data_IF_803964953832
#
_entry.id   IF_803964953832
#
_cell.length_a   1.000
_cell.length_b   1.000
_cell.length_c   1.000
_cell.angle_alpha   90.00
_cell.angle_beta   90.00
_cell.angle_gamma   90.00
#
_symmetry.space_group_name_H-M   'P 1'
#
loop_
_entity.id
_entity.type
_entity.pdbx_description
1 polymer ?
#
# COMPACT_ATOMS: atom_id res chain seq x y z
N UNK A 1 9.61 -2.84 15.61
CA UNK A 1 9.07 -1.58 15.99
C UNK A 1 8.42 -0.88 14.94
N UNK A 2 7.53 -0.11 13.83
CA UNK A 2 7.44 0.88 12.95
C UNK A 2 8.01 2.05 13.29
N UNK A 3 9.12 2.63 12.30
CA UNK A 3 8.78 4.10 12.07
C UNK A 3 9.08 4.73 10.70
N UNK A 4 8.85 6.04 10.52
CA UNK A 4 9.52 6.65 8.97
C UNK A 4 10.57 6.26 8.72
N UNK A 5 10.03 5.89 7.34
CA UNK A 5 11.77 5.67 6.50
C UNK A 5 11.81 7.13 5.64
N UNK A 6 13.49 7.77 5.77
CA UNK A 6 13.63 8.41 5.11
C UNK A 6 14.81 7.92 3.78
N UNK A 7 14.75 9.37 3.09
CA UNK A 7 15.81 9.09 1.89
C UNK A 7 17.25 7.86 2.08
N UNK A 8 17.25 8.03 3.27
CA UNK A 8 18.92 7.28 3.98
C UNK A 8 18.27 5.83 3.84
N UNK A 9 17.16 5.92 3.78
CA UNK A 9 16.55 4.24 3.83
C UNK A 9 16.07 3.72 2.46
N UNK A 10 16.53 4.46 1.11
CA UNK A 10 15.71 4.38 -0.03
C UNK A 10 16.18 2.90 -0.42
N UNK A 11 17.06 2.08 -0.43
CA UNK A 11 18.35 0.93 -0.97
C UNK A 11 17.62 -0.08 -0.33
N UNK A 12 17.13 0.08 1.07
CA UNK A 12 16.38 -0.96 2.14
C UNK A 12 14.95 -0.76 1.45
N UNK A 13 14.10 0.27 1.04
CA UNK A 13 12.56 0.16 0.53
C UNK A 13 12.82 -0.68 -0.57
N UNK A 14 13.61 -0.25 -1.58
CA UNK A 14 13.72 -0.68 -3.00
C UNK A 14 13.87 -1.85 -3.07
N UNK A 15 14.73 -2.66 -1.75
CA UNK A 15 15.05 -3.95 -1.71
C UNK A 15 13.63 -5.15 -1.26
N UNK A 16 13.46 -4.01 0.26
CA UNK A 16 11.61 -5.47 0.40
C UNK A 16 10.77 -4.92 -0.52
N UNK A 17 10.53 -3.92 -1.47
CA UNK A 17 9.88 -4.22 -2.34
C UNK A 17 9.86 -4.97 -3.24
N UNK A 18 11.31 -5.00 -4.14
CA UNK A 18 11.59 -5.74 -5.20
C UNK A 18 12.02 -7.83 -4.75
N UNK A 19 12.01 -7.50 -3.73
CA UNK A 19 11.98 -8.79 -2.90
C UNK A 19 10.45 -9.66 -2.90
N UNK A 20 9.92 -8.86 -1.96
CA UNK A 20 8.37 -9.79 -1.80
C UNK A 20 7.43 -9.53 -2.62
N UNK A 21 7.90 -8.53 -4.14
CA UNK A 21 6.94 -8.35 -5.39
C UNK A 21 7.07 -9.76 -6.11
N UNK A 22 8.27 -10.43 -6.03
CA UNK A 22 8.28 -11.92 -6.35
C UNK A 22 6.61 -12.93 -6.25
N UNK A 23 6.26 -12.74 -5.62
CA UNK A 23 5.17 -13.48 -5.43
C UNK A 23 4.25 -13.27 -6.62
N UNK A 24 4.28 -11.94 -7.47
CA UNK A 24 3.60 -11.53 -7.97
C UNK A 24 4.01 -12.12 -9.34
N UNK A 25 4.91 -12.92 -9.64
CA UNK A 25 5.81 -13.64 -10.68
C UNK A 25 4.62 -14.47 -11.13
N UNK A 26 4.10 -14.21 -12.53
CA UNK A 26 3.10 -15.67 -13.05
C UNK A 26 1.67 -15.30 -12.24
N UNK A 27 1.69 -14.57 -11.82
CA UNK A 27 0.04 -14.11 -10.86
C UNK A 27 -0.60 -12.93 -11.59
N UNK A 28 -0.03 -11.37 -12.31
CA UNK A 28 0.06 -10.68 -12.69
C UNK A 28 0.21 -10.90 -14.08
N UNK A 29 -0.26 -10.16 -14.73
CA UNK A 29 -0.36 -10.65 -16.52
C UNK A 29 0.91 -10.45 -17.09
N UNK A 30 1.43 -11.17 -17.63
CA UNK A 30 3.03 -11.34 -18.38
C UNK A 30 3.48 -9.94 -19.15
N UNK A 31 3.06 -9.51 -19.93
CA UNK A 31 2.87 -8.12 -20.02
C UNK A 31 3.16 -6.79 -18.99
N UNK A 32 2.55 -7.22 -18.01
CA UNK A 32 3.28 -6.64 -16.99
C UNK A 32 4.03 -6.44 -15.85
N UNK A 33 4.67 -7.88 -15.68
CA UNK A 33 5.97 -8.31 -15.32
C UNK A 33 7.08 -7.23 -15.67
N UNK A 34 8.23 -7.08 -14.74
CA UNK A 34 9.61 -6.66 -14.93
C UNK A 34 10.09 -6.46 -14.02
N UNK A 35 11.40 -6.86 -14.52
CA UNK A 35 12.75 -7.45 -13.11
C UNK A 35 13.64 -5.90 -13.65
N UNK A 36 13.68 -5.01 -12.32
CA UNK A 36 13.05 -5.33 -11.19
C UNK A 36 11.68 -4.43 -11.21
N UNK A 37 10.69 -5.33 -10.54
CA UNK A 37 9.45 -4.79 -10.41
C UNK A 37 9.31 -3.15 -10.62
N UNK A 38 10.10 -2.73 -9.25
CA UNK A 38 10.23 -1.65 -8.58
C UNK A 38 11.81 -1.06 -9.30
N UNK A 39 11.65 0.26 -9.98
CA UNK A 39 13.05 0.51 -10.49
C UNK A 39 13.13 1.79 -9.22
N UNK A 40 14.68 1.83 -9.46
CA UNK A 40 14.97 2.86 -8.51
C UNK A 40 14.49 4.27 -8.60
N UNK A 41 14.42 4.60 -10.42
CA UNK A 41 13.73 5.58 -11.25
C UNK A 41 12.24 6.06 -10.03
N UNK A 42 11.29 5.07 -10.35
CA UNK A 42 10.22 4.84 -10.26
C UNK A 42 9.91 4.90 -9.05
N UNK A 43 10.93 4.25 -7.75
CA UNK A 43 10.09 4.98 -6.16
C UNK A 43 10.99 5.97 -5.63
N UNK A 44 11.88 6.75 -6.71
CA UNK A 44 12.13 8.43 -6.15
C UNK A 44 11.11 9.07 -6.67
N UNK A 45 10.52 8.81 -7.97
CA UNK A 45 9.11 9.37 -8.70
C UNK A 45 8.40 9.63 -7.23
N UNK A 46 8.01 8.19 -6.82
CA UNK A 46 6.82 7.93 -6.05
C UNK A 46 7.02 8.59 -4.79
N UNK A 47 8.11 8.91 -4.39
CA UNK A 47 8.86 9.57 -2.95
C UNK A 47 8.68 11.25 -2.96
N UNK A 48 8.86 11.83 -4.37
CA UNK A 48 8.92 12.90 -4.61
C UNK A 48 7.28 13.38 -5.25
N UNK A 49 6.89 12.16 -5.30
CA UNK A 49 5.49 12.61 -5.88
C UNK A 49 4.39 12.72 -3.56
N UNK A 50 5.39 12.93 -3.16
CA UNK A 50 4.47 12.62 -1.74
C UNK A 50 4.18 10.97 -0.75
N UNK A 51 4.30 9.55 -1.49
CA UNK A 51 4.44 8.91 -0.69
C UNK A 51 5.75 8.78 0.31
N UNK A 52 4.53 8.69 1.36
CA UNK A 52 6.01 8.83 2.95
C UNK A 52 5.59 7.12 3.24
N UNK A 53 6.89 6.74 3.20
CA UNK A 53 7.32 4.78 3.59
C UNK A 53 7.51 4.96 5.22
N UNK A 54 6.64 3.87 5.62
CA UNK A 54 6.92 3.32 6.88
C UNK A 54 7.38 1.64 6.88
N UNK A 55 8.64 1.65 7.65
CA UNK A 55 9.10 0.55 7.88
C UNK A 55 8.74 -0.35 9.63
N UNK A 56 8.48 -1.67 8.88
CA UNK A 56 8.58 -2.60 10.77
C UNK A 56 10.07 -2.94 10.50
N UNK A 57 10.68 -2.51 11.50
CA UNK A 57 12.51 -2.56 11.75
C UNK A 57 12.26 -3.24 13.23
N UNK A 58 13.59 -4.67 12.51
CA UNK A 58 14.56 -5.21 13.46
C UNK A 58 15.77 -5.03 13.42
N UNK A 59 16.01 -4.13 14.61
CA UNK A 59 17.58 -3.16 14.41
C UNK A 59 17.24 -2.10 13.48
N UNK A 60 18.46 -2.24 12.97
CA UNK A 60 18.75 -1.33 11.68
C UNK A 60 18.06 -2.15 10.25
N UNK A 61 17.61 -3.11 10.38
CA UNK A 61 16.81 -3.62 8.81
C UNK A 61 15.46 -3.72 8.82
N UNK A 62 14.99 -3.60 7.59
CA UNK A 62 13.50 -3.25 7.52
C UNK A 62 13.11 -4.45 7.03
N UNK A 63 11.79 -5.41 7.70
CA UNK A 63 11.36 -6.59 7.17
C UNK A 63 9.56 -6.08 6.87
N UNK A 64 9.57 -4.85 6.47
CA UNK A 64 8.02 -5.06 6.13
C UNK A 64 8.06 -3.42 5.48
N UNK A 65 7.80 -2.78 4.65
CA UNK A 65 7.20 -1.42 4.62
C UNK A 65 5.76 -0.85 3.76
N UNK A 66 5.44 -0.21 4.26
CA UNK A 66 3.87 0.27 3.73
C UNK A 66 4.48 2.09 3.29
N UNK A 67 3.73 2.27 2.14
CA UNK A 67 3.55 3.37 2.03
C UNK A 67 2.45 3.94 1.68
N UNK A 68 2.14 5.50 2.22
CA UNK A 68 1.12 6.44 2.39
C UNK A 68 0.79 7.59 1.64
N UNK A 69 0.00 8.05 0.74
CA UNK A 69 -0.44 9.69 0.16
C UNK A 69 -1.17 10.17 0.22
N UNK A 70 -1.11 11.26 1.20
CA UNK A 70 -2.47 12.04 1.56
C UNK A 70 -2.40 12.73 -0.08
N UNK A 71 -4.01 12.77 0.06
CA UNK A 71 -4.68 13.76 -1.31
C UNK A 71 -5.37 14.71 -0.90
N UNK A 72 -6.05 15.20 -1.45
CA UNK A 72 -6.79 16.29 -1.13
C UNK A 72 -7.81 16.24 -0.41
N UNK A 73 -8.51 15.10 -0.68
CA UNK A 73 -9.99 14.28 0.07
C UNK A 73 -9.42 12.79 0.23
N UNK A 74 -8.74 12.24 0.02
CA UNK A 74 -8.76 10.68 -0.02
C UNK A 74 -7.34 10.47 0.82
N UNK A 75 -7.08 9.45 1.17
CA UNK A 75 -5.54 8.99 1.64
C UNK A 75 -5.56 7.26 0.83
N UNK A 76 -4.45 7.37 0.14
CA UNK A 76 -3.78 6.26 -0.80
C UNK A 76 -2.61 5.40 -0.16
N UNK A 77 -2.96 4.12 0.08
CA UNK A 77 -2.11 3.05 0.50
C UNK A 77 -1.21 2.58 -0.64
N UNK A 78 0.27 2.81 -0.16
CA UNK A 78 1.00 2.30 -1.63
C UNK A 78 1.69 1.24 -1.06
N UNK A 79 2.32 0.39 -2.06
CA UNK A 79 3.41 -0.29 -1.86
C UNK A 79 3.81 -1.30 -0.43
N UNK A 80 2.78 -2.04 -0.36
CA UNK A 80 2.62 -2.48 1.12
C UNK A 80 3.27 -3.64 0.89
N UNK A 81 4.39 -4.30 1.26
CA UNK A 81 4.92 -5.35 1.17
C UNK A 81 5.67 -5.63 2.61
N UNK A 82 5.72 -7.10 2.51
CA UNK A 82 6.21 -7.78 3.93
C UNK A 82 7.41 -8.90 3.21
N UNK A 83 8.46 -9.13 3.96
CA UNK A 83 9.74 -9.94 3.09
C UNK A 83 9.15 -11.44 3.24
N UNK A 84 9.10 -12.74 2.24
CA UNK A 84 8.72 -13.51 2.73
C UNK A 84 9.12 -14.39 3.71
N UNK A 85 10.29 -14.46 4.01
CA UNK A 85 10.61 -15.09 5.18
C UNK A 85 9.82 -14.48 6.47
N UNK A 86 9.11 -13.22 6.89
CA UNK A 86 8.36 -12.32 7.45
C UNK A 86 6.82 -12.50 7.15
N UNK A 87 6.93 -13.04 6.55
CA UNK A 87 4.77 -13.31 6.21
C UNK A 87 4.59 -14.15 7.35
N UNK A 88 2.81 -13.40 7.85
CA UNK A 88 2.06 -14.07 8.22
C UNK A 88 2.52 -14.51 9.54
N UNK A 89 2.96 -13.21 10.27
CA UNK A 89 3.67 -12.41 11.28
C UNK A 89 3.12 -11.35 12.23
N UNK A 90 2.14 -10.95 11.35
CA UNK A 90 1.13 -9.92 11.70
C UNK A 90 2.06 -8.54 11.58
N UNK A 91 3.32 -8.52 10.64
CA UNK A 91 3.75 -7.50 10.73
C UNK A 91 3.09 -6.58 9.56
N UNK A 92 2.22 -7.09 8.62
CA UNK A 92 1.20 -6.04 7.92
C UNK A 92 0.08 -5.86 8.43
N UNK A 93 -0.36 -6.34 9.21
CA UNK A 93 -1.55 -6.10 10.02
C UNK A 93 -0.94 -5.17 10.70
N UNK A 94 0.06 -4.36 11.44
CA UNK A 94 0.81 -4.04 12.29
C UNK A 94 1.30 -2.12 10.97
N UNK A 95 1.41 -2.88 10.00
CA UNK A 95 1.93 -1.42 9.35
C UNK A 95 0.47 -0.93 8.77
N UNK A 96 -0.60 -1.68 8.36
CA UNK A 96 -1.70 -1.30 7.98
C UNK A 96 -2.62 -0.61 8.66
N UNK A 97 -2.62 -0.88 9.84
CA UNK A 97 -3.30 -0.37 11.03
C UNK A 97 -2.33 0.46 11.54
N UNK A 98 -1.09 0.88 11.54
CA UNK A 98 -0.03 2.21 11.97
C UNK A 98 -0.79 3.06 10.37
N UNK A 99 -0.71 2.54 9.10
CA UNK A 99 -1.04 3.23 8.25
C UNK A 99 -2.59 4.37 8.63
N UNK A 100 -3.25 3.55 8.93
CA UNK A 100 -4.79 4.01 9.56
C UNK A 100 -4.78 5.31 9.85
N UNK A 101 -4.09 4.80 11.26
CA UNK A 101 -3.99 5.89 12.33
C UNK A 101 -3.73 7.40 12.06
N UNK A 102 -2.62 7.23 10.73
CA UNK A 102 -1.60 8.25 10.24
C UNK A 102 -2.53 8.91 9.14
N UNK A 103 -3.25 8.54 8.64
CA UNK A 103 -4.22 8.68 7.46
C UNK A 103 -4.94 9.84 8.08
N UNK A 104 -4.97 10.98 6.92
CA UNK A 104 -5.39 12.17 7.04
C UNK A 104 -7.21 12.87 6.60
N UNK A 105 -7.07 11.47 6.11
CA UNK A 105 -8.84 11.37 5.43
C UNK A 105 -9.84 10.79 5.93
N UNK A 106 -10.96 10.61 6.11
CA UNK A 106 -11.81 9.61 6.17
C UNK A 106 -12.37 8.75 5.38
N UNK A 107 -11.80 8.65 4.12
CA UNK A 107 -11.82 7.78 3.09
C UNK A 107 -9.91 7.57 2.85
N UNK A 108 -10.06 5.96 2.67
CA UNK A 108 -8.58 5.16 2.30
C UNK A 108 -8.50 4.36 1.14
N UNK A 109 -8.26 4.35 0.14
CA UNK A 109 -7.95 3.43 -0.68
C UNK A 109 -6.46 2.81 -1.00
N UNK A 110 -6.99 1.95 -1.29
CA UNK A 110 -5.68 1.11 -1.96
C UNK A 110 -5.96 -0.05 -3.31
N UNK A 111 -5.04 0.24 -4.01
CA UNK A 111 -5.14 -0.28 -5.58
C UNK A 111 -4.26 -1.96 -5.13
N UNK A 112 -4.51 -2.93 -6.34
CA UNK A 112 -4.09 -4.31 -6.50
C UNK A 112 -4.41 -5.00 -7.30
N UNK A 113 -3.81 -5.82 -8.01
CA UNK A 113 -3.87 -6.34 -9.30
C UNK A 113 -4.91 -7.62 -8.79
N UNK A 114 -6.13 -7.51 -10.13
CA UNK A 114 -7.10 -8.44 -9.61
C UNK A 114 -6.74 -10.04 -9.50
N UNK A 115 -5.75 -10.35 -10.01
CA UNK A 115 -5.61 -11.58 -9.72
C UNK A 115 -4.96 -12.16 -7.95
N UNK A 116 -4.01 -10.99 -7.50
CA UNK A 116 -3.72 -10.88 -6.05
C UNK A 116 -4.72 -11.26 -5.11
N UNK A 117 -4.93 -12.31 -4.64
CA UNK A 117 -6.45 -12.53 -4.18
C UNK A 117 -6.05 -12.58 -2.76
N UNK A 118 -4.96 -13.14 -2.35
CA UNK A 118 -4.26 -12.91 -0.88
C UNK A 118 -4.08 -11.32 -0.15
N UNK A 119 -3.58 -10.18 -1.30
CA UNK A 119 -3.75 -9.24 -1.10
C UNK A 119 -5.16 -8.64 -1.11
N UNK A 120 -6.65 -8.87 -2.05
CA UNK A 120 -7.79 -8.46 -1.70
C UNK A 120 -8.24 -9.01 -0.06
N UNK A 121 -7.84 -10.37 -0.13
CA UNK A 121 -8.12 -10.70 1.56
C UNK A 121 -7.50 -10.46 2.57
N UNK A 122 -6.41 -10.23 2.17
CA UNK A 122 -5.62 -9.40 3.24
C UNK A 122 -6.73 -8.47 3.77
N UNK A 123 -6.98 -7.12 2.67
CA UNK A 123 -7.81 -5.64 2.92
C UNK A 123 -9.01 -6.09 3.16
N UNK A 124 -9.93 -7.00 3.21
CA UNK A 124 -11.10 -7.46 3.18
C UNK A 124 -10.84 -7.76 4.50
N UNK A 125 -10.32 -8.78 5.03
CA UNK A 125 -10.03 -8.73 6.98
C UNK A 125 -10.14 -7.73 7.89
N UNK A 126 -9.36 -6.81 6.91
CA UNK A 126 -9.18 -5.53 7.92
C UNK A 126 -10.55 -4.00 7.35
N UNK A 127 -11.29 -4.75 7.15
CA UNK A 127 -12.43 -3.69 6.96
C UNK A 127 -12.74 -2.83 5.27
N UNK A 128 -11.82 -3.18 4.66
CA UNK A 128 -11.92 -2.70 3.48
C UNK A 128 -13.27 -4.00 2.74
N UNK A 129 -13.46 -3.01 1.40
CA UNK A 129 -14.58 -3.30 0.60
C UNK A 129 -13.88 -3.00 -1.20
N UNK A 130 -14.07 -4.15 -1.72
CA UNK A 130 -13.81 -4.04 -3.41
C UNK A 130 -14.93 -2.92 -3.98
N UNK A 131 -14.79 -2.21 -4.71
CA UNK A 131 -15.38 -1.18 -5.24
C UNK A 131 -16.19 -2.00 -6.44
N UNK A 132 -17.03 -1.03 -7.24
CA UNK A 132 -17.73 -1.81 -8.78
C UNK A 132 -16.32 -1.51 -9.39
N UNK A 133 -16.55 -1.99 -10.84
CA UNK A 133 -15.50 -2.07 -11.69
C UNK A 133 -15.81 -0.12 -12.43
N UNK A 134 -16.83 -0.17 -12.24
CA UNK A 134 -17.11 1.22 -12.83
C UNK A 134 -16.19 2.03 -12.02
N UNK A 135 -16.24 2.17 -10.99
CA UNK A 135 -15.82 2.33 -9.77
C UNK A 135 -14.71 3.07 -9.42
N UNK A 136 -13.71 1.29 -9.39
CA UNK A 136 -12.22 1.62 -9.86
C UNK A 136 -11.72 1.88 -10.87
N UNK A 137 -12.77 2.32 -12.11
CA UNK A 137 -11.79 2.51 -13.37
C UNK A 137 -11.64 4.24 -12.84
N UNK A 138 -12.76 4.90 -12.68
CA UNK A 138 -12.84 5.90 -12.27
C UNK A 138 -11.47 6.84 -11.06
N UNK A 139 -11.48 5.60 -9.99
CA UNK A 139 -10.71 6.39 -8.99
C UNK A 139 -9.06 5.99 -9.10
N UNK A 140 -8.89 4.78 -10.33
CA UNK A 140 -7.73 4.65 -10.49
C UNK A 140 -7.09 5.85 -11.67
N UNK A 141 -8.01 6.15 -12.45
CA UNK A 141 -7.58 7.23 -13.80
C UNK A 141 -7.29 8.46 -13.02
N UNK A 142 -8.32 8.51 -11.65
CA UNK A 142 -8.02 10.06 -11.43
C UNK A 142 -7.00 10.25 -10.13
N UNK A 143 -6.36 8.95 -9.54
CA UNK A 143 -5.51 8.63 -8.14
C UNK A 143 -4.70 8.77 -8.93
N UNK A 144 -4.27 7.39 -10.05
CA UNK A 144 -2.83 6.77 -10.33
C UNK A 144 -2.59 7.20 -11.62
N UNK A 145 -1.05 7.57 -11.32
CA UNK A 145 -0.41 7.47 -13.14
C UNK A 145 -0.14 6.14 -13.40
N UNK A 146 -1.23 5.53 -14.22
CA UNK A 146 -0.90 4.07 -14.38
C UNK A 146 -1.14 3.61 -15.92
N UNK A 147 -0.68 3.05 -16.86
CA UNK A 147 -1.07 2.29 -18.47
C UNK A 147 -2.46 1.85 -18.06
N UNK A 148 -2.98 2.15 -19.49
CA UNK A 148 -4.86 1.94 -19.31
C UNK A 148 -4.59 -0.18 -19.10
N UNK A 149 -3.83 -0.81 -19.73
CA UNK A 149 -3.32 -2.03 -19.15
C UNK A 149 -3.80 -2.66 -17.76
N UNK A 150 -2.70 -1.68 -16.86
CA UNK A 150 -3.13 -1.86 -15.26
C UNK A 150 -4.13 -1.00 -14.82
N UNK A 151 -4.47 -0.55 -15.46
CA UNK A 151 -6.04 -0.36 -14.81
C UNK A 151 -7.23 -1.30 -15.18
N UNK A 152 -7.11 -2.20 -16.20
CA UNK A 152 -7.83 -3.37 -16.80
C UNK A 152 -7.64 -4.28 -15.71
N UNK A 153 -6.20 -4.30 -15.17
CA UNK A 153 -5.82 -5.86 -14.62
C UNK A 153 -5.82 -5.59 -13.24
N UNK A 154 -6.39 -4.41 -12.87
CA UNK A 154 -6.58 -3.73 -11.32
C UNK A 154 -7.92 -3.88 -10.24
N UNK A 155 -7.72 -3.86 -9.20
CA UNK A 155 -9.07 -4.05 -8.20
C UNK A 155 -8.45 -2.26 -7.63
N UNK A 156 -9.60 -2.07 -6.71
CA UNK A 156 -9.56 -0.61 -5.82
C UNK A 156 -10.43 -1.34 -4.36
N UNK A 157 -9.97 -1.35 -3.69
CA UNK A 157 -10.37 -1.36 -2.20
C UNK A 157 -10.66 -0.26 -1.30
N UNK A 158 -11.54 -0.06 -0.63
CA UNK A 158 -12.03 1.47 0.03
C UNK A 158 -12.96 0.85 1.52
N UNK A 159 -11.68 2.09 1.94
CA UNK A 159 -12.64 1.97 3.79
C UNK A 159 -12.63 3.43 4.20
N UNK A 160 -13.66 3.59 4.72
CA UNK A 160 -14.55 4.71 5.42
C UNK A 160 -14.62 4.72 6.94
N UNK A 161 -13.65 5.59 7.83
CA UNK A 161 -14.02 5.22 8.86
C UNK A 161 -13.90 7.03 9.78
N UNK A 162 -14.95 7.05 10.53
CA UNK A 162 -15.43 8.59 10.88
C UNK A 162 -14.08 8.79 12.32
N UNK A 163 -13.21 9.88 12.52
CA UNK A 163 -12.14 10.11 13.36
C UNK A 163 -13.21 11.17 14.40
N UNK A 164 -14.50 11.05 13.80
CA UNK A 164 -15.38 11.97 15.40
C UNK A 164 -15.58 11.15 16.13
N UNK A 165 -15.76 9.77 16.08
CA UNK A 165 -16.20 8.60 17.18
C UNK A 165 -14.96 9.14 18.36
N UNK A 166 -13.75 8.92 17.88
CA UNK A 166 -12.76 8.98 19.14
C UNK A 166 -12.34 9.93 19.93
N UNK A 167 -13.03 11.13 19.81
CA UNK A 167 -12.95 12.38 20.74
C UNK A 167 -13.84 12.32 22.13
N UNK A 168 -15.17 11.28 21.81
CA UNK A 168 -16.49 11.64 22.97
C UNK A 168 -16.06 10.33 24.01
N UNK A 169 -14.51 9.46 24.18
CA UNK A 169 -14.47 8.32 25.65
C UNK A 169 -13.69 8.89 25.98
N UNK A 170 -12.79 10.31 26.20
CA UNK A 170 -11.63 10.42 27.34
C UNK A 170 -12.72 12.00 27.81
N UNK A 171 -13.97 12.14 27.86
CA UNK A 171 -14.11 13.48 29.10
C UNK A 171 -15.53 12.62 29.80
N UNK A 172 -14.62 11.87 31.20
CA UNK A 172 -15.45 11.92 32.37
C UNK A 172 -14.73 11.45 33.49
#
# INVERSE_FOLDING_TARGET
>A
MIRSLLSSDFDSILKVINDAAQAYKGIIPDDRWKEPYMSAEELRKEMEGGVRFFGWMKGDRSLGVAGIQALRDTTLIRHAYVLPAFQRKGIGTRLLKYLMGVAGTDEVLVGTWTDATWAIRFYEKHGFRLVSSREKDRLLRKYWSIPERQVETSVVLRTTFSKSKCKSKNAK
#
